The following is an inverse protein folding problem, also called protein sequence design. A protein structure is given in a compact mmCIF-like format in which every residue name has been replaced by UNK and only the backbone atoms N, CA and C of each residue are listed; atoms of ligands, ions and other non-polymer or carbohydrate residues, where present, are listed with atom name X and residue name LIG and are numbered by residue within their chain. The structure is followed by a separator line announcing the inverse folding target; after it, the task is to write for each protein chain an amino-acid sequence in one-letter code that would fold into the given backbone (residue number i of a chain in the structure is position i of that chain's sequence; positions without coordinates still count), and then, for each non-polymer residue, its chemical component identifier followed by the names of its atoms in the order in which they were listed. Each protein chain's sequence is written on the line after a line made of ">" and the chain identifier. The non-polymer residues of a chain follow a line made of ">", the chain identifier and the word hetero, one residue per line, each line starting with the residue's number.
data_IF_137387679516
#
_entry.id   IF_137387679516
#
_cell.length_a   1.000
_cell.length_b   1.000
_cell.length_c   1.000
_cell.angle_alpha   90.00
_cell.angle_beta   90.00
_cell.angle_gamma   90.00
#
_symmetry.space_group_name_H-M   'P 1'
#
loop_
_entity.id
_entity.type
_entity.pdbx_description
1 polymer ?
#
# COMPACT_ATOMS: atom_id res chain seq x y z
N UNK A 1 -56.42 57.16 -21.78
CA UNK A 1 -55.05 56.93 -21.19
C UNK A 1 -54.84 56.51 -20.18
N UNK A 2 -55.17 55.16 -20.05
CA UNK A 2 -55.00 53.81 -19.44
C UNK A 2 -54.32 52.51 -19.54
N UNK A 3 -53.79 52.22 -20.71
CA UNK A 3 -53.37 51.16 -21.22
C UNK A 3 -51.61 51.41 -21.29
N UNK A 4 -51.13 52.09 -20.85
CA UNK A 4 -49.63 52.05 -20.57
C UNK A 4 -49.01 52.08 -19.58
N UNK A 5 -49.66 51.73 -18.34
CA UNK A 5 -48.94 51.05 -17.63
C UNK A 5 -49.59 49.75 -17.28
N UNK A 6 -50.28 49.09 -17.73
CA UNK A 6 -50.25 47.82 -17.61
C UNK A 6 -49.60 46.49 -18.67
N UNK A 7 -48.77 47.15 -19.71
CA UNK A 7 -47.66 46.68 -20.79
C UNK A 7 -46.21 46.89 -19.78
N UNK A 8 -46.19 47.58 -19.45
CA UNK A 8 -44.70 48.07 -18.77
C UNK A 8 -45.01 47.13 -17.40
N UNK A 9 -46.11 46.78 -16.67
CA UNK A 9 -45.86 45.85 -15.64
C UNK A 9 -45.85 44.37 -15.89
N UNK A 10 -46.40 44.29 -16.84
CA UNK A 10 -46.17 43.07 -17.51
C UNK A 10 -44.88 42.43 -18.72
N UNK A 11 -44.32 43.60 -18.87
CA UNK A 11 -43.25 43.48 -19.37
C UNK A 11 -41.72 43.37 -18.02
N UNK A 12 -42.05 44.19 -16.88
CA UNK A 12 -41.41 43.94 -15.63
C UNK A 12 -41.66 42.44 -15.55
N UNK A 13 -42.85 42.19 -14.86
CA UNK A 13 -43.00 40.79 -14.74
C UNK A 13 -42.35 39.39 -15.06
N UNK A 14 -42.60 39.91 -17.01
CA UNK A 14 -42.02 38.68 -17.36
C UNK A 14 -40.40 38.42 -17.45
N UNK A 15 -39.57 39.75 -17.16
CA UNK A 15 -37.91 39.74 -17.35
C UNK A 15 -37.75 39.46 -16.24
N UNK A 16 -38.22 40.03 -15.08
CA UNK A 16 -38.04 39.48 -13.69
C UNK A 16 -38.12 37.99 -13.62
N UNK A 17 -39.14 37.03 -14.55
CA UNK A 17 -39.74 35.60 -14.54
C UNK A 17 -38.65 35.52 -15.27
N UNK A 18 -37.69 35.99 -16.19
CA UNK A 18 -37.08 35.58 -16.90
C UNK A 18 -35.25 35.25 -16.54
N UNK A 19 -35.30 36.33 -15.63
CA UNK A 19 -34.46 36.53 -14.35
C UNK A 19 -34.21 35.66 -13.39
N UNK A 20 -35.16 35.18 -12.60
CA UNK A 20 -35.46 34.18 -11.76
C UNK A 20 -35.16 32.73 -12.45
N UNK A 21 -35.73 32.80 -14.00
CA UNK A 21 -35.71 31.12 -14.15
C UNK A 21 -34.12 30.72 -14.71
N UNK A 22 -33.59 31.92 -15.32
CA UNK A 22 -31.99 32.00 -15.47
C UNK A 22 -31.46 32.00 -14.06
N UNK A 23 -31.54 32.18 -12.95
CA UNK A 23 -30.68 32.18 -11.80
C UNK A 23 -31.15 30.58 -11.57
N UNK A 24 -31.92 30.28 -11.64
CA UNK A 24 -32.66 28.59 -10.88
C UNK A 24 -31.86 27.97 -11.96
N UNK A 25 -32.27 27.95 -13.27
CA UNK A 25 -31.16 27.38 -14.45
C UNK A 25 -29.97 26.88 -13.94
N UNK A 26 -29.15 28.20 -13.62
CA UNK A 26 -27.70 28.45 -13.40
C UNK A 26 -27.57 27.43 -12.07
N UNK A 27 -28.19 27.30 -10.90
CA UNK A 27 -28.16 26.57 -9.51
C UNK A 27 -28.05 25.46 -10.35
N UNK A 28 -28.87 24.64 -11.02
CA UNK A 28 -29.47 23.51 -11.52
C UNK A 28 -28.12 22.49 -12.23
N UNK A 29 -27.62 23.60 -13.48
CA UNK A 29 -26.29 23.56 -13.95
C UNK A 29 -25.20 23.47 -12.84
N UNK A 30 -24.50 24.37 -12.20
CA UNK A 30 -23.79 23.76 -11.25
C UNK A 30 -23.74 23.00 -10.40
N UNK A 31 -25.05 22.66 -9.63
CA UNK A 31 -25.10 21.08 -9.25
C UNK A 31 -25.02 20.27 -9.80
N UNK A 32 -25.43 20.13 -11.11
CA UNK A 32 -25.27 18.72 -11.89
C UNK A 32 -23.59 18.65 -12.52
N UNK A 33 -22.91 20.14 -12.72
CA UNK A 33 -21.70 19.68 -13.41
C UNK A 33 -20.61 19.33 -11.37
N UNK A 34 -21.15 19.19 -10.41
CA UNK A 34 -20.31 19.36 -9.18
C UNK A 34 -20.38 18.14 -9.20
N UNK A 35 -21.50 17.46 -8.99
CA UNK A 35 -21.70 15.81 -9.33
C UNK A 35 -21.05 15.41 -9.99
N UNK A 36 -20.97 15.82 -11.24
CA UNK A 36 -20.55 14.91 -12.27
C UNK A 36 -19.12 14.91 -11.83
N UNK A 37 -17.97 16.12 -11.93
CA UNK A 37 -17.14 16.35 -11.12
C UNK A 37 -16.75 15.43 -9.91
N UNK A 38 -17.62 15.26 -9.08
CA UNK A 38 -17.21 14.43 -7.86
C UNK A 38 -17.84 12.95 -8.01
N UNK A 39 -18.13 12.58 -8.94
CA UNK A 39 -17.78 10.81 -9.56
C UNK A 39 -16.85 10.53 -10.03
N UNK A 40 -16.67 11.75 -11.19
CA UNK A 40 -15.31 11.45 -11.85
C UNK A 40 -14.42 11.27 -10.71
N UNK A 41 -13.98 12.23 -9.99
CA UNK A 41 -12.72 12.46 -8.90
C UNK A 41 -13.03 11.03 -7.64
N UNK A 42 -14.02 10.93 -7.24
CA UNK A 42 -14.27 9.16 -6.74
C UNK A 42 -13.59 8.00 -7.99
N UNK A 43 -14.37 8.35 -9.04
CA UNK A 43 -13.75 6.97 -9.92
C UNK A 43 -11.57 7.12 -10.23
N UNK A 44 -11.58 8.15 -10.26
CA UNK A 44 -10.41 8.55 -10.67
C UNK A 44 -9.12 7.89 -9.10
N UNK A 45 -9.44 8.68 -8.15
CA UNK A 45 -9.34 7.96 -6.91
C UNK A 45 -9.23 6.87 -6.89
N UNK A 46 -10.22 6.37 -7.13
CA UNK A 46 -10.48 4.43 -6.72
C UNK A 46 -9.54 3.98 -7.93
N UNK A 47 -9.32 4.46 -8.80
CA UNK A 47 -8.51 3.82 -9.81
C UNK A 47 -7.10 4.53 -9.52
N UNK A 48 -6.54 4.80 -8.90
CA UNK A 48 -4.97 5.04 -8.47
C UNK A 48 -4.79 4.29 -7.79
N UNK A 49 -5.91 4.23 -6.50
CA UNK A 49 -5.65 3.53 -5.47
C UNK A 49 -5.68 2.08 -5.66
N UNK A 50 -6.35 1.41 -6.67
CA UNK A 50 -6.28 0.29 -7.28
C UNK A 50 -4.71 0.16 -8.00
N UNK A 51 -4.57 1.00 -8.83
CA UNK A 51 -2.98 1.04 -9.76
C UNK A 51 -1.79 0.74 -8.90
N UNK A 52 -1.86 1.92 -7.71
CA UNK A 52 -1.24 2.04 -6.45
C UNK A 52 -0.60 0.33 -5.71
N UNK A 53 -1.83 -0.30 -5.59
CA UNK A 53 -1.91 -1.47 -5.10
C UNK A 53 -1.53 -2.51 -5.50
N UNK A 54 -1.73 -2.78 -7.10
CA UNK A 54 -1.63 -4.17 -7.70
C UNK A 54 -0.01 -4.17 -8.26
N UNK A 55 0.61 -2.27 -8.33
CA UNK A 55 1.93 -2.46 -8.46
C UNK A 55 2.92 -2.84 -7.27
N UNK A 56 1.95 -2.47 -5.69
CA UNK A 56 2.78 -3.03 -4.56
C UNK A 56 2.92 -4.37 -4.55
N UNK A 57 1.93 -5.13 -5.21
CA UNK A 57 1.41 -6.20 -5.00
C UNK A 57 2.56 -7.11 -5.59
N UNK A 58 2.68 -6.63 -7.15
CA UNK A 58 3.20 -7.20 -8.13
C UNK A 58 5.17 -7.28 -7.82
N UNK A 59 5.77 -5.95 -6.92
CA UNK A 59 6.93 -5.91 -6.31
C UNK A 59 7.12 -6.76 -5.55
N UNK A 60 6.27 -6.75 -4.32
CA UNK A 60 6.18 -7.76 -3.17
C UNK A 60 6.15 -9.38 -4.14
N UNK A 61 5.44 -9.93 -4.91
CA UNK A 61 5.96 -10.54 -5.84
C UNK A 61 7.05 -11.04 -6.63
N UNK A 62 7.86 -10.25 -7.42
CA UNK A 62 8.49 -10.73 -7.95
C UNK A 62 9.86 -10.43 -6.58
N UNK A 63 9.80 -9.81 -5.45
CA UNK A 63 10.73 -9.53 -4.54
C UNK A 63 10.33 -11.25 -3.69
N UNK A 64 9.56 -11.81 -3.90
CA UNK A 64 8.77 -12.95 -2.97
C UNK A 64 9.96 -14.45 -4.23
N UNK A 65 9.29 -14.32 -5.32
CA UNK A 65 9.84 -15.35 -5.94
C UNK A 65 11.17 -15.12 -6.16
N UNK A 66 12.03 -14.28 -6.07
CA UNK A 66 13.68 -14.10 -5.96
C UNK A 66 14.34 -14.62 -5.02
N UNK A 67 13.27 -14.64 -3.57
CA UNK A 67 13.31 -15.09 -2.42
C UNK A 67 13.58 -16.90 -2.31
N UNK A 68 12.35 -17.12 -3.41
CA UNK A 68 11.91 -18.68 -3.19
C UNK A 68 13.14 -19.44 -4.56
N UNK A 69 13.62 -18.82 -5.44
CA UNK A 69 14.06 -19.00 -6.47
C UNK A 69 15.41 -19.45 -6.09
N UNK A 70 16.11 -18.90 -5.06
CA UNK A 70 17.57 -18.68 -4.74
C UNK A 70 17.65 -19.87 -4.11
N UNK A 71 17.00 -21.33 -3.84
CA UNK A 71 17.47 -22.13 -2.58
C UNK A 71 16.52 -23.16 -3.78
N UNK A 72 17.72 -24.58 -4.21
CA UNK A 72 17.22 -25.45 -4.41
C UNK A 72 16.21 -26.63 -3.88
N UNK A 73 16.09 -26.16 -2.31
CA UNK A 73 15.20 -26.47 -1.76
C UNK A 73 14.82 -25.92 -0.04
N UNK A 74 13.99 -25.70 0.26
CA UNK A 74 13.43 -24.62 1.69
C UNK A 74 13.65 -25.64 2.47
N UNK A 75 14.26 -27.02 2.46
CA UNK A 75 13.51 -28.13 3.39
C UNK A 75 15.00 -28.51 3.91
N UNK A 76 15.24 -29.12 5.09
CA UNK A 76 16.49 -30.14 5.55
C UNK A 76 16.11 -31.27 5.21
N UNK A 77 17.00 -32.16 5.53
CA UNK A 77 17.09 -33.50 5.88
C UNK A 77 16.12 -34.56 6.50
N UNK A 78 15.32 -33.65 7.23
CA UNK A 78 14.72 -34.07 8.66
C UNK A 78 13.26 -33.17 8.57
N UNK A 79 12.79 -32.78 6.94
CA UNK A 79 11.84 -32.37 6.21
C UNK A 79 11.26 -30.96 7.29
N UNK A 80 12.17 -29.98 7.32
CA UNK A 80 11.73 -28.94 8.27
C UNK A 80 12.50 -27.71 7.44
N UNK A 81 11.55 -26.74 7.67
CA UNK A 81 11.50 -25.45 6.91
C UNK A 81 13.29 -24.95 7.40
N UNK A 82 13.54 -24.18 6.40
CA UNK A 82 15.28 -23.92 6.98
C UNK A 82 14.88 -22.38 6.91
N UNK A 83 14.18 -21.39 8.43
CA UNK A 83 13.97 -20.17 8.22
C UNK A 83 15.54 -19.46 8.38
N UNK A 84 16.34 -19.62 9.21
CA UNK A 84 17.82 -18.98 9.38
C UNK A 84 18.14 -19.46 7.71
N UNK A 85 18.32 -19.99 6.65
CA UNK A 85 18.78 -19.75 5.42
C UNK A 85 17.37 -18.72 4.63
N UNK A 86 16.44 -18.78 4.94
CA UNK A 86 15.13 -17.96 4.19
C UNK A 86 15.87 -16.54 4.71
N UNK A 87 15.82 -16.33 6.13
CA UNK A 87 16.19 -14.41 6.70
C UNK A 87 17.32 -14.14 5.83
N UNK A 88 18.61 -14.86 5.59
CA UNK A 88 19.98 -14.61 5.62
C UNK A 88 19.35 -13.96 3.60
N UNK A 89 18.61 -15.17 2.89
CA UNK A 89 18.26 -14.51 1.67
C UNK A 89 17.58 -13.24 1.67
N UNK A 90 16.52 -13.16 2.24
CA UNK A 90 15.72 -12.02 2.91
C UNK A 90 16.39 -10.46 2.87
N UNK A 91 17.76 -10.96 3.58
CA UNK A 91 18.47 -10.01 4.44
C UNK A 91 19.14 -9.30 2.57
N UNK A 92 19.73 -10.35 1.93
CA UNK A 92 20.83 -10.31 0.71
C UNK A 92 19.91 -9.63 -0.22
N UNK A 93 18.54 -9.41 -0.06
CA UNK A 93 17.67 -9.14 -1.30
C UNK A 93 17.16 -7.90 -0.98
N UNK A 94 17.55 -6.57 -1.34
CA UNK A 94 17.19 -5.10 -1.16
C UNK A 94 15.15 -5.62 -1.36
N UNK A 95 14.50 -4.85 -0.32
CA UNK A 95 13.30 -4.79 -0.09
C UNK A 95 12.83 -3.43 -1.16
N UNK A 96 11.59 -3.60 -2.57
CA UNK A 96 11.32 -3.38 -3.11
C UNK A 96 10.56 -2.19 -2.85
N UNK A 97 10.82 -1.02 -3.72
CA UNK A 97 10.22 -0.10 -3.57
C UNK A 97 8.79 -0.01 -3.50
N UNK A 98 7.82 0.47 -1.94
CA UNK A 98 6.37 0.33 -2.26
C UNK A 98 6.12 2.16 -2.50
N UNK A 99 5.27 2.45 -3.30
CA UNK A 99 4.16 3.48 -3.29
C UNK A 99 3.55 3.44 -2.54
N UNK A 100 3.36 4.54 -1.58
CA UNK A 100 1.95 4.77 -0.92
C UNK A 100 1.77 6.33 -1.18
N UNK A 101 2.06 6.97 -2.08
CA UNK A 101 2.07 8.47 -2.82
C UNK A 101 0.48 8.64 -2.49
N UNK A 102 -0.56 7.89 -3.40
CA UNK A 102 -1.76 8.20 -3.28
C UNK A 102 -2.50 7.65 -2.12
N UNK A 103 -2.25 7.45 -1.54
CA UNK A 103 -2.79 6.93 -0.04
C UNK A 103 -1.88 8.31 0.71
N UNK A 104 -1.40 8.47 0.83
CA UNK A 104 -1.39 9.74 1.38
C UNK A 104 -1.49 10.91 1.11
N UNK A 105 -1.64 11.26 -0.50
CA UNK A 105 -2.02 12.92 -0.67
C UNK A 105 -3.57 12.70 -0.93
N UNK A 106 -4.19 11.88 -0.74
CA UNK A 106 -5.72 11.73 -0.70
C UNK A 106 -6.17 10.77 0.86
N UNK A 107 -5.55 11.36 1.57
CA UNK A 107 -6.00 10.40 3.37
C UNK A 107 -6.86 11.25 3.67
N UNK A 108 -7.42 12.31 3.21
CA UNK A 108 -8.39 13.67 3.90
C UNK A 108 -9.45 13.27 3.02
N UNK A 109 -9.30 12.94 1.86
CA UNK A 109 -10.66 12.99 1.10
C UNK A 109 -11.17 10.83 0.75
N UNK A 110 -10.39 10.48 1.16
CA UNK A 110 -10.46 8.58 1.08
C UNK A 110 -11.79 8.49 1.69
N UNK A 111 -12.44 8.47 2.72
CA UNK A 111 -13.54 8.74 3.13
C UNK A 111 -15.05 9.16 2.92
N UNK A 112 -14.78 10.02 2.23
CA UNK A 112 -15.60 11.27 1.04
C UNK A 112 -15.89 10.16 -0.19
N UNK A 113 -15.17 9.00 -0.76
CA UNK A 113 -15.02 8.66 -2.00
C UNK A 113 -15.01 7.13 -1.75
N UNK A 114 -14.21 6.73 -0.94
CA UNK A 114 -14.54 5.05 -0.67
C UNK A 114 -15.58 4.53 0.21
N UNK A 115 -16.45 3.13 0.11
CA UNK A 115 -17.01 3.25 0.69
C UNK A 115 -15.84 2.22 2.20
N UNK A 116 -16.53 2.16 3.49
CA UNK A 116 -16.20 1.87 4.63
C UNK A 116 -15.32 0.61 4.45
N UNK A 117 -15.95 -0.68 3.88
CA UNK A 117 -15.41 -1.62 3.88
C UNK A 117 -14.03 -2.28 2.88
N UNK A 118 -14.42 -1.00 1.96
CA UNK A 118 -13.00 -1.18 0.84
C UNK A 118 -11.75 -0.51 1.44
N UNK A 119 -12.34 0.63 2.25
CA UNK A 119 -11.03 1.49 2.79
C UNK A 119 -10.24 0.38 3.89
N UNK A 120 -11.35 -0.27 5.03
CA UNK A 120 -10.97 -1.22 6.02
C UNK A 120 -9.25 -2.19 5.03
N UNK A 121 -10.07 -2.81 3.84
CA UNK A 121 -9.29 -3.64 3.10
C UNK A 121 -7.98 -2.81 3.01
N UNK A 122 -8.06 -1.77 2.31
CA UNK A 122 -6.75 -0.68 2.04
C UNK A 122 -5.88 -0.38 2.95
N UNK A 123 -6.21 -0.18 4.37
CA UNK A 123 -6.00 -0.18 5.21
C UNK A 123 -5.05 -1.23 5.79
N UNK A 124 -5.81 -2.23 6.00
CA UNK A 124 -5.36 -3.76 6.00
C UNK A 124 -4.08 -4.03 5.22
N UNK A 125 -4.14 -3.92 3.94
CA UNK A 125 -3.56 -4.30 3.00
C UNK A 125 -2.20 -3.29 3.71
N UNK A 126 -2.00 -1.85 3.61
CA UNK A 126 -0.78 -1.14 3.71
C UNK A 126 -0.53 -1.57 5.17
N UNK A 127 -0.99 -1.71 6.44
CA UNK A 127 -0.77 -1.86 7.39
C UNK A 127 0.13 -3.23 7.72
N UNK A 128 -0.01 -4.15 6.50
CA UNK A 128 0.30 -5.64 6.66
C UNK A 128 2.30 -5.21 5.73
N UNK A 129 2.15 -4.23 4.61
CA UNK A 129 3.50 -3.41 3.76
C UNK A 129 4.28 -3.27 4.85
N UNK A 130 3.51 -2.37 5.26
CA UNK A 130 4.67 -1.50 6.76
C UNK A 130 4.92 -2.92 7.80
N UNK A 131 4.24 -3.62 8.22
CA UNK A 131 4.82 -4.69 9.12
C UNK A 131 5.85 -5.36 8.45
N UNK A 132 5.75 -6.00 6.72
CA UNK A 132 6.75 -6.83 6.72
C UNK A 132 8.27 -6.11 6.46
N UNK A 133 7.94 -4.67 5.80
CA UNK A 133 8.93 -4.06 5.73
C UNK A 133 9.98 -3.72 7.28
N UNK A 134 9.41 -3.83 8.28
CA UNK A 134 9.67 -3.46 9.90
C UNK A 134 10.34 -4.81 10.36
N UNK A 135 10.12 -5.84 9.73
CA UNK A 135 10.31 -7.58 9.50
C UNK A 135 11.39 -7.48 8.70
N UNK A 136 11.81 -6.95 7.50
CA UNK A 136 12.59 -7.33 6.42
C UNK A 136 13.84 -6.15 6.87
N UNK A 137 13.41 -5.08 7.70
CA UNK A 137 14.64 -4.27 8.37
C UNK A 137 15.44 -5.22 9.42
N UNK A 138 14.76 -5.44 10.42
CA UNK A 138 14.91 -6.52 11.31
C UNK A 138 16.02 -7.60 11.05
N UNK A 139 15.80 -8.43 9.81
CA UNK A 139 16.68 -9.62 9.43
C UNK A 139 17.24 -8.88 8.71
N UNK A 140 17.55 -7.70 7.83
CA UNK A 140 18.58 -7.54 7.67
C UNK A 140 20.05 -6.87 8.52
N UNK A 141 19.43 -6.34 9.72
CA UNK A 141 20.05 -5.77 10.73
C UNK A 141 20.61 -7.10 11.48
N UNK A 142 20.02 -7.79 11.91
CA UNK A 142 20.39 -8.94 12.10
C UNK A 142 21.47 -10.35 11.29
N UNK A 143 21.38 -10.08 10.18
CA UNK A 143 22.29 -10.51 9.28
C UNK A 143 23.68 -9.95 9.33
N UNK A 144 23.47 -7.98 9.11
CA UNK A 144 24.48 -7.34 9.62
C UNK A 144 25.26 -7.62 10.69
N UNK A 145 24.69 -7.95 11.94
CA UNK A 145 25.47 -8.32 13.12
C UNK A 145 26.41 -9.31 12.70
N UNK A 146 25.18 -10.65 12.31
CA UNK A 146 26.00 -11.81 12.35
C UNK A 146 27.32 -12.04 11.10
N UNK A 147 27.41 -11.10 10.74
CA UNK A 147 28.70 -10.67 9.42
C UNK A 147 29.81 -9.98 10.32
N UNK A 148 29.39 -8.95 10.73
CA UNK A 148 30.00 -8.23 11.75
C UNK A 148 31.08 -9.59 12.75
N UNK A 149 30.17 -10.50 13.64
CA UNK A 149 30.66 -10.83 14.53
C UNK A 149 31.50 -12.06 13.96
N UNK A 150 31.41 -12.74 12.93
CA UNK A 150 32.27 -13.18 11.89
C UNK A 150 33.56 -12.69 11.75
N UNK A 151 33.34 -11.25 10.97
CA UNK A 151 34.57 -10.72 10.77
C UNK A 151 35.61 -10.62 12.22
N UNK A 152 35.02 -9.99 13.33
CA UNK A 152 35.40 -9.72 14.41
C UNK A 152 36.60 -11.35 15.17
N UNK A 153 35.78 -12.63 14.55
CA UNK A 153 36.33 -14.21 15.24
C UNK A 153 37.27 -14.02 14.07
N UNK A 154 37.36 -13.31 12.80
CA UNK A 154 38.61 -13.44 11.83
C UNK A 154 40.00 -12.63 12.27
N UNK A 155 39.80 -12.01 12.88
CA UNK A 155 40.76 -10.92 14.15
C UNK A 155 41.24 -11.50 14.90
N UNK A 156 40.63 -12.86 15.24
CA UNK A 156 41.18 -13.28 16.47
C UNK A 156 41.54 -14.47 16.40
N UNK A 157 41.33 -14.92 15.27
CA UNK A 157 42.02 -16.47 14.54
C UNK A 157 40.99 -17.45 15.09
N UNK A 158 39.87 -17.33 15.49
CA UNK A 158 38.96 -18.50 15.85
C UNK A 158 38.06 -18.48 14.69
N UNK A 159 37.96 -18.30 13.77
CA UNK A 159 37.09 -18.31 12.75
C UNK A 159 36.12 -19.23 12.57
N UNK A 160 36.43 -20.50 12.98
CA UNK A 160 35.61 -21.41 13.01
C UNK A 160 34.66 -21.51 14.32
N UNK A 161 34.72 -21.21 15.70
CA UNK A 161 34.18 -20.62 16.79
C UNK A 161 33.03 -19.83 16.36
N UNK A 162 33.60 -18.39 15.74
CA UNK A 162 32.71 -17.17 15.43
C UNK A 162 31.64 -17.79 14.49
N UNK A 163 32.17 -18.79 13.75
CA UNK A 163 30.96 -18.90 12.63
C UNK A 163 29.50 -19.87 13.23
N UNK A 164 30.03 -20.89 13.85
CA UNK A 164 29.28 -21.50 14.74
C UNK A 164 28.44 -21.12 15.73
N UNK A 165 28.91 -20.16 16.11
CA UNK A 165 28.44 -19.52 17.45
C UNK A 165 27.40 -18.28 16.91
N UNK A 166 27.83 -17.15 16.11
CA UNK A 166 27.33 -16.69 15.07
C UNK A 166 26.29 -16.98 14.18
N UNK A 167 26.04 -17.79 13.43
CA UNK A 167 25.42 -18.27 12.85
C UNK A 167 24.55 -19.43 13.37
N UNK A 168 24.68 -20.29 14.58
CA UNK A 168 23.64 -20.04 15.80
C UNK A 168 22.72 -19.22 16.37
N UNK A 169 23.15 -18.16 16.82
CA UNK A 169 22.57 -16.90 17.41
C UNK A 169 21.43 -16.76 16.44
N UNK A 170 22.25 -16.26 15.27
CA UNK A 170 21.72 -15.69 14.16
C UNK A 170 20.36 -16.44 13.48
N UNK A 171 20.23 -17.77 13.83
CA UNK A 171 19.08 -18.83 13.30
C UNK A 171 18.18 -19.06 14.59
N UNK A 172 18.99 -18.99 15.96
CA UNK A 172 17.58 -18.91 16.92
C UNK A 172 16.46 -17.42 16.47
N UNK A 173 17.57 -16.29 16.41
CA UNK A 173 16.67 -14.89 16.66
C UNK A 173 15.95 -14.54 15.60
N UNK A 174 16.35 -15.41 14.05
CA UNK A 174 15.00 -14.88 13.19
C UNK A 174 14.14 -15.68 13.19
N UNK A 175 14.33 -16.76 13.95
CA UNK A 175 12.88 -17.92 13.33
C UNK A 175 11.70 -17.67 13.89
N UNK A 176 11.48 -16.75 14.24
CA UNK A 176 9.86 -16.19 14.64
C UNK A 176 9.85 -15.52 13.64
N UNK A 177 10.34 -14.19 13.25
CA UNK A 177 10.73 -13.06 12.31
C UNK A 177 10.07 -13.60 11.01
N UNK A 178 10.75 -14.47 10.91
CA UNK A 178 10.97 -15.44 9.54
C UNK A 178 9.76 -15.98 9.24
N UNK A 179 9.60 -16.87 10.10
CA UNK A 179 7.85 -17.25 10.38
C UNK A 179 6.67 -16.06 9.92
N UNK A 180 7.55 -15.21 10.63
CA UNK A 180 6.23 -14.06 10.54
C UNK A 180 6.32 -13.32 9.09
N UNK A 181 6.95 -13.04 8.37
CA UNK A 181 7.56 -12.55 7.22
C UNK A 181 6.87 -13.31 6.29
N UNK A 182 7.21 -14.69 6.16
CA UNK A 182 6.52 -15.73 4.77
C UNK A 182 4.92 -15.63 5.42
N UNK A 183 4.34 -15.39 6.05
CA UNK A 183 3.39 -15.39 6.85
C UNK A 183 2.42 -14.08 5.99
N UNK A 184 2.64 -13.58 6.72
CA UNK A 184 2.30 -11.60 6.41
C UNK A 184 2.92 -11.89 4.50
N UNK A 185 3.63 -11.95 3.52
CA UNK A 185 3.69 -11.97 2.50
C UNK A 185 2.81 -13.24 1.84
N UNK A 186 2.20 -14.14 2.69
CA UNK A 186 1.31 -14.90 1.65
C UNK A 186 0.19 -14.37 1.76
N UNK A 187 -0.09 -13.72 2.89
CA UNK A 187 -1.34 -12.84 3.22
C UNK A 187 -1.46 -11.37 1.85
N UNK A 188 -0.85 -10.93 1.78
CA UNK A 188 -0.50 -9.47 0.65
C UNK A 188 -0.45 -10.40 -0.69
N UNK A 189 -0.10 -11.07 -0.61
CA UNK A 189 0.04 -11.48 -2.13
C UNK A 189 -1.10 -12.52 -2.76
N UNK A 190 -2.62 -12.85 -1.67
CA UNK A 190 -3.82 -13.70 -1.97
C UNK A 190 -4.31 -12.19 -1.66
N UNK A 191 -3.97 -10.81 -1.37
CA UNK A 191 -5.21 -9.21 -1.40
C UNK A 191 -5.71 -9.33 -3.06
N UNK A 192 -6.66 -9.34 -2.72
CA UNK A 192 -7.45 -9.15 -3.93
C UNK A 192 -8.23 -7.45 -3.90
N UNK A 193 -8.07 -6.69 -4.16
CA UNK A 193 -9.47 -5.42 -4.69
C UNK A 193 -9.98 -5.82 -5.65
N UNK A 194 -11.31 -6.68 -5.10
CA UNK A 194 -12.42 -6.75 -5.47
C UNK A 194 -12.95 -5.27 -6.45
N UNK A 195 -12.88 -4.95 -7.58
CA UNK A 195 -13.55 -3.74 -8.12
C UNK A 195 -14.70 -3.56 -7.97
#
# INVERSE_FOLDING_TARGET
>A
MKNLDSSILLQALVTFGAVILGFMLSHVSEGRKDRLRERQKQASLNRLLKLETEENVLALRNHWDRVLESSDSWVDKENRFKFGLMAKTIAENPYPIISTAVWYANISELPSYVDYPRLEKLWTFYQRVERLQVIHNFLSDADTDRRNAIEYGRLQEDVVTAQLLAGSDFAERVRAHSEKYKLLIEKILDFHINA
#
